data_IF_810097196013
#
_entry.id   IF_810097196013
#
_cell.length_a   1.000
_cell.length_b   1.000
_cell.length_c   1.000
_cell.angle_alpha   90.00
_cell.angle_beta   90.00
_cell.angle_gamma   90.00
#
_symmetry.space_group_name_H-M   'P 1'
#
loop_
_entity.id
_entity.type
_entity.pdbx_description
1 polymer ?
#
# COMPACT_ATOMS: atom_id res chain seq x y z
N UNK A 1 -10.18 14.63 -18.80
CA UNK A 1 -9.44 15.11 -19.44
C UNK A 1 -10.97 14.69 -20.58
N UNK A 2 -11.92 14.25 -20.77
CA UNK A 2 -12.99 13.58 -21.67
C UNK A 2 -13.57 13.77 -21.10
N UNK A 3 -14.21 14.61 -20.17
CA UNK A 3 -15.85 14.70 -20.04
C UNK A 3 -16.34 14.99 -21.33
N UNK A 4 -18.14 14.20 -21.21
CA UNK A 4 -18.40 14.19 -22.22
C UNK A 4 -19.17 16.04 -22.55
N UNK A 5 -19.38 16.88 -21.58
CA UNK A 5 -19.82 17.95 -22.11
C UNK A 5 -18.63 19.10 -21.86
N UNK A 6 -17.57 18.91 -21.06
CA UNK A 6 -17.11 20.07 -20.82
C UNK A 6 -15.52 19.43 -20.66
N UNK A 7 -14.65 18.62 -21.20
CA UNK A 7 -13.33 18.11 -21.19
C UNK A 7 -12.96 18.79 -22.11
N UNK A 8 -11.44 18.49 -21.96
CA UNK A 8 -10.69 19.41 -22.74
C UNK A 8 -10.45 19.12 -24.01
N UNK A 9 -10.67 17.61 -23.84
CA UNK A 9 -10.31 16.68 -25.66
C UNK A 9 -11.81 17.58 -26.59
N UNK A 10 -13.43 17.60 -25.75
CA UNK A 10 -13.99 17.64 -26.34
C UNK A 10 -14.51 19.09 -27.07
N UNK A 11 -13.80 20.25 -26.12
CA UNK A 11 -13.62 21.53 -26.13
C UNK A 11 -12.82 21.63 -27.43
N UNK A 12 -11.48 20.71 -27.36
CA UNK A 12 -10.43 20.67 -28.97
C UNK A 12 -11.46 20.29 -30.02
N UNK A 13 -11.72 19.49 -29.96
CA UNK A 13 -12.82 18.63 -31.30
C UNK A 13 -13.61 19.48 -31.37
N UNK A 14 -13.83 20.17 -30.77
CA UNK A 14 -15.07 21.24 -31.34
C UNK A 14 -14.88 22.42 -31.98
N UNK A 15 -13.19 22.98 -31.71
CA UNK A 15 -12.71 24.27 -32.50
C UNK A 15 -11.93 23.35 -33.52
N UNK A 16 -11.54 22.16 -33.46
CA UNK A 16 -10.66 20.99 -34.53
C UNK A 16 -11.39 20.09 -34.99
N UNK A 17 -12.60 20.01 -35.79
CA UNK A 17 -13.04 18.95 -36.07
C UNK A 17 -12.22 17.67 -36.57
N UNK A 18 -11.08 18.31 -37.02
CA UNK A 18 -10.24 17.30 -37.64
C UNK A 18 -9.02 16.47 -36.48
N UNK A 19 -9.18 17.06 -35.36
CA UNK A 19 -8.30 16.43 -34.10
C UNK A 19 -8.56 15.31 -33.76
N UNK A 20 -7.84 14.32 -33.87
CA UNK A 20 -7.97 12.91 -33.35
C UNK A 20 -7.63 13.14 -31.88
N UNK A 21 -8.58 12.16 -30.73
CA UNK A 21 -7.91 12.34 -29.17
C UNK A 21 -7.38 11.02 -29.38
N UNK A 22 -6.44 10.62 -28.64
CA UNK A 22 -5.79 9.54 -28.49
C UNK A 22 -5.03 9.69 -26.68
N UNK A 23 -5.93 8.27 -26.14
CA UNK A 23 -4.97 8.31 -24.87
C UNK A 23 -3.84 7.61 -24.62
N UNK A 24 -3.21 7.90 -23.74
CA UNK A 24 -1.68 7.31 -23.52
C UNK A 24 -2.17 6.08 -22.57
N UNK A 25 -1.89 4.95 -23.15
CA UNK A 25 -2.13 3.44 -22.85
C UNK A 25 -2.08 3.38 -21.34
N UNK A 26 -0.93 4.03 -20.53
CA UNK A 26 -0.84 3.77 -19.00
C UNK A 26 -1.60 5.05 -18.35
N UNK A 27 -2.46 6.11 -18.80
CA UNK A 27 -3.73 6.54 -17.89
C UNK A 27 -4.83 5.40 -18.48
N UNK A 28 -4.92 4.72 -19.48
CA UNK A 28 -6.25 3.61 -19.30
C UNK A 28 -5.78 2.55 -18.48
N UNK A 29 -4.74 2.06 -18.55
CA UNK A 29 -4.17 1.09 -17.47
C UNK A 29 -4.53 1.72 -16.20
N UNK A 30 -4.08 2.80 -15.87
CA UNK A 30 -4.39 3.36 -14.31
C UNK A 30 -5.95 3.53 -14.26
N UNK A 31 -7.03 3.91 -14.87
CA UNK A 31 -8.27 3.82 -14.88
C UNK A 31 -8.87 2.19 -14.67
N UNK A 32 -8.54 1.11 -15.12
CA UNK A 32 -8.71 -0.26 -15.55
C UNK A 32 -8.08 -0.75 -13.97
N UNK A 33 -7.23 -0.69 -13.84
CA UNK A 33 -7.08 -0.97 -12.47
C UNK A 33 -7.10 -0.42 -10.92
N UNK A 34 -7.69 1.24 -11.24
CA UNK A 34 -8.62 1.64 -10.23
C UNK A 34 -9.83 1.13 -10.33
N UNK A 35 -10.21 0.59 -11.74
CA UNK A 35 -12.62 0.42 -11.68
C UNK A 35 -12.07 -1.46 -10.60
N UNK A 36 -11.12 -2.19 -10.80
CA UNK A 36 -10.54 -3.72 -10.40
C UNK A 36 -10.18 -3.58 -9.09
N UNK A 37 -9.58 -2.43 -8.13
CA UNK A 37 -9.47 -2.48 -7.08
C UNK A 37 -10.60 -1.88 -6.19
N UNK A 38 -11.82 -0.96 -6.84
CA UNK A 38 -12.82 -0.63 -6.00
C UNK A 38 -13.70 -1.86 -6.39
N UNK A 39 -13.48 -2.45 -6.74
CA UNK A 39 -14.33 -4.32 -7.09
C UNK A 39 -14.15 -4.93 -6.07
N UNK A 40 -12.53 -5.29 -5.22
CA UNK A 40 -12.56 -6.06 -4.26
C UNK A 40 -11.80 -5.30 -3.18
N UNK A 41 -12.94 -5.33 -2.29
CA UNK A 41 -12.83 -4.95 -0.55
C UNK A 41 -11.88 -5.36 0.01
N UNK A 42 -11.48 -6.86 -0.18
CA UNK A 42 -9.81 -6.87 0.10
C UNK A 42 -8.70 -6.03 0.10
N UNK A 43 -8.99 -5.34 -1.10
CA UNK A 43 -7.40 -4.25 -1.46
C UNK A 43 -7.62 -3.23 -0.73
N UNK A 44 -8.88 -3.26 -0.36
CA UNK A 44 -8.85 -1.70 0.62
C UNK A 44 -8.13 -1.77 1.78
N UNK A 45 -8.16 -3.21 2.30
CA UNK A 45 -7.15 -2.67 4.05
C UNK A 45 -5.75 -3.02 3.56
N UNK A 46 -5.58 -3.68 2.09
CA UNK A 46 -4.23 -3.97 1.98
C UNK A 46 -3.41 -2.87 1.84
N UNK A 47 -4.24 -1.93 1.20
CA UNK A 47 -3.86 -0.27 0.75
C UNK A 47 -3.58 0.46 2.50
N UNK A 48 -4.53 0.23 3.07
CA UNK A 48 -4.60 1.09 4.25
C UNK A 48 -3.08 0.42 4.80
N UNK A 49 -2.75 -0.52 4.63
CA UNK A 49 -1.91 -1.37 5.84
C UNK A 49 -0.53 -0.85 4.99
N UNK A 50 -0.43 -0.58 3.77
CA UNK A 50 1.25 -0.03 2.78
C UNK A 50 0.94 1.08 3.24
N UNK A 51 -0.42 2.14 3.08
CA UNK A 51 0.21 3.27 3.97
C UNK A 51 0.48 3.52 4.83
N UNK A 52 0.23 2.94 5.79
CA UNK A 52 0.32 2.55 7.15
C UNK A 52 2.41 2.74 7.08
N UNK A 53 2.87 1.69 6.51
CA UNK A 53 3.91 0.92 6.79
C UNK A 53 4.51 2.22 5.91
N UNK A 54 4.05 3.07 4.94
CA UNK A 54 4.61 3.97 4.07
C UNK A 54 4.91 5.21 5.46
N UNK A 55 3.96 5.58 6.09
CA UNK A 55 4.35 6.59 6.82
C UNK A 55 4.80 6.17 8.10
N UNK A 56 4.63 5.33 8.62
CA UNK A 56 5.53 4.81 9.83
C UNK A 56 7.28 4.92 9.15
N UNK A 57 6.92 4.61 8.41
CA UNK A 57 9.14 4.92 8.34
C UNK A 57 9.26 6.40 7.13
N UNK A 58 8.21 6.91 6.50
CA UNK A 58 8.24 8.69 5.93
C UNK A 58 8.65 9.27 7.05
N UNK A 59 7.79 9.11 8.06
CA UNK A 59 7.50 10.33 9.18
C UNK A 59 8.81 10.47 10.57
N UNK A 60 9.05 8.80 10.50
CA UNK A 60 10.24 8.79 11.58
C UNK A 60 11.29 8.37 11.09
N UNK A 61 12.43 9.49 11.28
CA UNK A 61 13.93 8.94 10.98
C UNK A 61 14.50 7.97 11.57
N UNK A 62 13.83 7.83 12.72
CA UNK A 62 14.17 6.88 14.21
C UNK A 62 13.76 5.22 13.28
N UNK A 63 12.54 5.59 13.18
CA UNK A 63 11.86 3.85 12.35
C UNK A 63 12.86 3.57 11.48
N UNK A 64 12.92 4.75 10.36
CA UNK A 64 13.70 4.22 9.22
C UNK A 64 15.00 3.61 9.60
N UNK A 65 15.42 3.94 10.45
CA UNK A 65 17.20 3.61 10.93
C UNK A 65 16.98 2.26 11.59
N UNK A 66 16.24 1.88 12.46
CA UNK A 66 16.16 0.94 13.47
C UNK A 66 15.64 -0.60 12.31
N UNK A 67 14.54 0.09 11.12
CA UNK A 67 14.18 -1.02 9.91
C UNK A 67 16.00 -1.44 9.44
N UNK A 68 16.52 -0.54 9.19
CA UNK A 68 17.77 -0.52 8.54
C UNK A 68 18.76 -1.63 9.16
N UNK A 69 18.47 -1.17 10.58
CA UNK A 69 19.42 -2.19 11.93
C UNK A 69 19.07 -3.51 11.45
N UNK A 70 17.53 -3.47 11.24
CA UNK A 70 16.47 -4.87 11.28
C UNK A 70 17.05 -5.70 10.49
N UNK A 71 16.99 -5.17 9.17
CA UNK A 71 17.61 -5.45 8.17
C UNK A 71 18.99 -6.14 7.59
N UNK A 72 19.34 -5.36 8.72
CA UNK A 72 20.98 -5.93 8.70
C UNK A 72 21.47 -7.07 9.57
N UNK A 73 20.57 -7.59 9.97
CA UNK A 73 20.15 -8.75 11.21
C UNK A 73 20.07 -9.97 10.21
N UNK A 74 19.04 -9.69 9.42
CA UNK A 74 18.24 -10.80 8.50
C UNK A 74 18.93 -10.90 7.16
N UNK A 75 19.96 -9.94 7.00
CA UNK A 75 20.61 -9.77 5.72
C UNK A 75 19.30 -9.97 4.54
N UNK A 76 18.68 -9.08 4.70
CA UNK A 76 17.39 -8.36 4.08
C UNK A 76 18.02 -6.96 3.32
N UNK A 77 17.14 -6.81 2.24
CA UNK A 77 17.40 -5.26 1.43
C UNK A 77 16.01 -4.83 1.76
N UNK A 78 16.48 -3.08 2.02
CA UNK A 78 15.13 -2.22 1.86
C UNK A 78 15.01 -1.39 1.39
N UNK A 79 14.41 -1.28 0.53
CA UNK A 79 14.07 -0.27 -1.02
C UNK A 79 12.91 0.43 -0.61
N UNK A 80 13.67 1.71 -0.80
CA UNK A 80 12.17 2.94 -0.77
C UNK A 80 11.17 2.79 -0.91
N UNK A 81 10.15 2.51 0.39
CA UNK A 81 8.33 2.47 0.23
C UNK A 81 7.85 3.71 -0.16
N UNK A 82 7.42 3.36 -1.53
CA UNK A 82 6.19 4.84 -1.97
C UNK A 82 5.27 4.70 -1.55
N UNK A 83 4.15 5.72 -1.41
CA UNK A 83 2.64 5.50 -1.72
C UNK A 83 2.24 4.51 -2.88
N UNK A 84 1.17 3.94 -2.00
CA UNK A 84 0.49 2.67 -3.20
C UNK A 84 -0.84 3.12 -3.62
N UNK A 85 -1.31 3.10 -4.74
CA UNK A 85 -2.76 3.58 -5.26
C UNK A 85 -3.30 4.85 -4.78
N UNK A 86 -2.12 5.71 -4.67
CA UNK A 86 -2.09 7.45 -4.60
C UNK A 86 -2.29 7.35 -6.72
N UNK A 87 -3.61 7.92 -7.13
CA UNK A 87 -4.43 8.00 -8.11
C UNK A 87 -3.04 8.01 -9.42
N UNK A 88 -2.32 8.26 -9.49
CA UNK A 88 -1.20 8.71 -11.13
C UNK A 88 -0.22 7.76 -11.39
N UNK A 89 0.06 6.42 -10.52
CA UNK A 89 1.05 5.67 -11.26
C UNK A 89 1.21 4.25 -10.38
N UNK A 90 0.38 3.40 -11.23
CA UNK A 90 0.33 2.03 -11.53
C UNK A 90 1.49 1.45 -11.17
N UNK A 91 2.69 2.16 -11.94
CA UNK A 91 3.70 1.08 -12.11
C UNK A 91 4.61 1.59 -10.75
N UNK A 92 4.24 2.59 -10.15
CA UNK A 92 4.66 3.14 -8.51
C UNK A 92 4.23 2.24 -7.52
N UNK A 93 2.67 1.99 -7.41
CA UNK A 93 2.21 1.29 -6.72
C UNK A 93 3.06 -0.27 -6.62
N UNK A 94 3.21 -0.76 -8.00
CA UNK A 94 3.70 -1.77 -7.95
C UNK A 94 5.41 -2.09 -7.38
N UNK A 95 6.03 -0.96 -7.80
CA UNK A 95 7.18 -0.45 -7.28
C UNK A 95 7.56 -0.18 -5.79
N UNK A 96 6.24 -0.09 -4.84
CA UNK A 96 6.21 0.46 -3.85
C UNK A 96 5.74 -1.31 -2.88
N UNK A 97 4.94 -2.11 -3.82
CA UNK A 97 4.60 -3.57 -3.08
C UNK A 97 5.58 -4.29 -3.43
N UNK A 98 6.39 -4.31 -4.21
CA UNK A 98 7.59 -4.71 -4.56
C UNK A 98 8.53 -4.79 -3.34
N UNK A 99 8.81 -3.11 -2.94
CA UNK A 99 9.62 -2.75 -1.83
C UNK A 99 9.45 -3.45 -0.47
N UNK A 100 8.20 -3.66 -0.18
CA UNK A 100 7.81 -4.09 0.81
C UNK A 100 7.91 -5.67 0.88
N UNK A 101 7.72 -6.06 0.10
CA UNK A 101 7.63 -7.83 0.12
C UNK A 101 9.50 -8.04 -0.27
N UNK A 102 9.62 -7.47 -0.52
CA UNK A 102 11.71 -7.75 -0.63
C UNK A 102 11.96 -7.64 0.89
N UNK A 103 11.62 -6.55 1.28
CA UNK A 103 11.86 -5.92 2.34
C UNK A 103 11.33 -6.78 3.60
N UNK A 104 10.52 -7.77 3.53
CA UNK A 104 9.31 -7.67 4.58
C UNK A 104 9.99 -8.86 5.76
N UNK A 105 10.95 -9.74 6.04
CA UNK A 105 11.93 -10.04 7.03
C UNK A 105 12.43 -9.13 7.96
N UNK A 106 12.75 -8.28 7.41
CA UNK A 106 13.06 -6.39 8.02
C UNK A 106 12.02 -6.13 8.82
N UNK A 107 10.93 -6.06 8.33
CA UNK A 107 9.93 -5.36 8.77
C UNK A 107 9.47 -6.15 10.21
N UNK A 108 9.24 -7.79 10.25
CA UNK A 108 8.95 -8.64 10.81
C UNK A 108 9.95 -8.58 12.04
N UNK A 109 11.33 -8.73 12.00
CA UNK A 109 12.11 -8.37 12.88
C UNK A 109 12.11 -7.00 13.37
N UNK A 110 11.97 -5.54 12.91
CA UNK A 110 11.92 -4.72 13.73
C UNK A 110 10.29 -4.70 14.21
N UNK A 111 9.39 -4.79 13.69
CA UNK A 111 8.58 -4.97 14.40
C UNK A 111 8.48 -6.20 15.89
N UNK A 112 9.30 -7.33 15.82
CA UNK A 112 9.33 -7.96 16.69
C UNK A 112 10.53 -7.46 18.24
N UNK A 113 11.17 -6.38 17.25
CA UNK A 113 12.06 -6.01 18.41
C UNK A 113 11.57 -4.64 19.28
N UNK A 114 10.71 -4.09 18.52
CA UNK A 114 9.29 -3.16 19.34
C UNK A 114 8.55 -3.81 19.51
N UNK A 115 8.33 -4.87 19.91
CA UNK A 115 7.64 -5.77 21.11
C UNK A 115 7.66 -6.33 22.27
N UNK A 116 9.52 -6.06 22.19
CA UNK A 116 10.13 -6.63 23.43
C UNK A 116 10.77 -5.35 24.29
N UNK A 117 10.70 -4.16 23.83
CA UNK A 117 10.37 -2.89 24.04
C UNK A 117 9.68 -2.57 25.07
N UNK A 118 10.13 -3.19 26.59
CA UNK A 118 8.53 -2.23 27.57
C UNK A 118 8.38 -0.59 27.63
N UNK A 119 9.05 0.05 26.94
CA UNK A 119 9.20 1.42 27.04
C UNK A 119 7.91 1.75 25.92
N UNK A 120 8.35 1.03 24.52
CA UNK A 120 7.38 1.13 23.38
C UNK A 120 6.05 1.06 23.79
N UNK A 121 5.92 -0.74 24.20
CA UNK A 121 4.83 -0.92 24.64
C UNK A 121 4.08 -0.03 25.55
N UNK A 122 3.88 0.43 26.46
CA UNK A 122 3.79 1.20 27.30
C UNK A 122 3.03 2.76 26.63
N UNK A 123 3.42 2.73 25.46
CA UNK A 123 3.15 4.35 24.79
C UNK A 123 2.90 3.37 23.78
N UNK A 124 2.29 2.57 22.88
CA UNK A 124 1.13 2.17 22.31
C UNK A 124 0.26 1.37 23.05
N UNK A 125 0.18 1.00 23.91
CA UNK A 125 -1.36 0.70 24.63
C UNK A 125 -1.62 1.92 24.99
N UNK A 126 -0.89 2.85 25.50
CA UNK A 126 -1.61 4.27 25.80
C UNK A 126 -2.07 4.89 24.60
N UNK A 127 -1.63 4.92 23.01
CA UNK A 127 -2.08 5.20 22.31
C UNK A 127 -3.43 4.42 21.41
N UNK A 128 -3.04 3.28 21.99
CA UNK A 128 -4.30 2.70 21.66
C UNK A 128 -5.70 2.77 22.56
N UNK A 129 -5.82 2.91 23.88
CA UNK A 129 -6.62 3.57 24.32
C UNK A 129 -7.16 4.99 24.63
N UNK A 130 -6.13 5.44 23.78
CA UNK A 130 -6.78 6.91 23.49
C UNK A 130 -7.96 7.43 22.03
N UNK A 131 -7.16 6.13 21.07
CA UNK A 131 -7.99 5.64 19.62
C UNK A 131 -9.03 4.77 19.96
N UNK A 132 -8.81 4.11 21.12
CA UNK A 132 -10.35 3.33 21.02
C UNK A 132 -11.62 4.17 22.60
N UNK A 133 -10.99 5.22 23.08
CA UNK A 133 -11.80 6.14 23.88
C UNK A 133 -12.00 7.31 22.53
N UNK A 134 -12.09 7.92 21.62
CA UNK A 134 -11.97 8.71 20.41
C UNK A 134 -13.06 8.20 19.71
N UNK A 135 -13.23 6.48 19.15
CA UNK A 135 -13.58 5.58 18.63
C UNK A 135 -15.08 4.90 18.14
N UNK A 136 -15.67 5.76 19.47
CA UNK A 136 -17.06 5.30 19.76
C UNK A 136 -17.98 5.63 18.17
N UNK A 137 -17.58 6.34 17.67
CA UNK A 137 -18.14 7.13 16.35
C UNK A 137 -18.34 6.77 14.67
N UNK A 138 -16.76 6.11 14.72
CA UNK A 138 -17.18 5.87 13.53
C UNK A 138 -15.83 4.26 13.42
N UNK A 139 -15.91 3.73 12.41
CA UNK A 139 -15.61 1.70 12.31
C UNK A 139 -14.91 1.08 13.13
N UNK A 140 -15.70 -0.07 13.51
CA UNK A 140 -15.44 -1.33 14.03
C UNK A 140 -14.52 -2.35 14.14
N UNK A 141 -13.38 -2.38 13.03
CA UNK A 141 -12.39 -3.21 12.89
C UNK A 141 -11.05 -2.72 12.62
N UNK A 142 -10.34 -2.25 13.93
CA UNK A 142 -8.67 -2.47 13.45
C UNK A 142 -8.25 -2.65 14.88
N UNK A 143 -8.06 -3.96 15.47
CA UNK A 143 -7.37 -4.52 16.10
C UNK A 143 -6.31 -5.01 15.53
N UNK A 144 -5.20 -4.86 15.90
CA UNK A 144 -3.56 -5.32 14.85
C UNK A 144 -4.12 -6.79 15.27
N UNK A 145 -4.70 -7.74 15.49
CA UNK A 145 -4.55 -9.14 15.53
C UNK A 145 -5.45 -9.21 13.85
N UNK A 146 -6.22 -8.66 13.64
CA UNK A 146 -6.84 -8.70 12.18
C UNK A 146 -6.11 -8.44 11.27
N UNK A 147 -5.21 -7.69 11.19
CA UNK A 147 -4.11 -7.41 10.02
C UNK A 147 -3.40 -8.19 10.03
N UNK A 148 -2.53 -8.66 11.24
CA UNK A 148 -1.54 -9.66 11.47
C UNK A 148 -2.31 -11.60 10.57
N UNK A 149 -3.45 -11.31 10.68
CA UNK A 149 -4.63 -12.78 10.37
C UNK A 149 -4.92 -12.46 9.00
N UNK A 150 -4.86 -11.24 8.26
CA UNK A 150 -5.26 -10.86 6.91
C UNK A 150 -3.72 -11.18 6.51
N UNK A 151 -2.46 -11.06 6.93
CA UNK A 151 -0.95 -10.80 6.55
C UNK A 151 -0.93 -12.75 6.11
N UNK A 152 -1.29 -13.51 7.15
CA UNK A 152 -0.97 -14.82 6.74
C UNK A 152 -2.18 -14.99 6.09
N UNK A 153 -2.91 -14.96 5.91
CA UNK A 153 -4.13 -15.17 5.10
C UNK A 153 -3.36 -14.80 3.74
N UNK A 154 -3.17 -13.76 3.20
CA UNK A 154 -2.58 -13.43 2.10
C UNK A 154 -1.28 -14.22 1.97
N UNK A 155 -0.53 -14.59 2.40
CA UNK A 155 0.69 -15.35 2.53
C UNK A 155 0.18 -17.00 2.30
N UNK A 156 -0.68 -17.12 2.62
CA UNK A 156 -1.68 -18.72 1.89
C UNK A 156 -2.19 -18.49 0.49
N UNK A 157 -2.67 -17.37 0.50
CA UNK A 157 -2.96 -16.89 -1.29
C UNK A 157 -2.11 -16.99 -2.09
N UNK A 158 -0.95 -16.37 -1.85
CA UNK A 158 0.04 -16.43 -2.59
C UNK A 158 1.15 -17.49 -2.84
N UNK A 159 0.91 -18.12 -1.75
CA UNK A 159 2.05 -19.73 -1.99
C UNK A 159 1.20 -20.36 -2.75
N UNK A 160 -0.23 -20.65 -2.75
CA UNK A 160 -0.72 -21.28 -3.67
C UNK A 160 -1.26 -20.42 -4.82
N UNK A 161 -1.00 -19.69 -5.22
CA UNK A 161 -0.80 -18.48 -6.38
C UNK A 161 0.65 -19.28 -7.03
N UNK A 162 1.61 -20.23 -7.30
CA UNK A 162 2.34 -21.06 -8.18
C UNK A 162 2.57 -20.55 -9.53
N UNK A 163 3.03 -19.41 -10.57
CA UNK A 163 2.73 -18.99 -11.63
C UNK A 163 2.97 -20.42 -12.66
N UNK A 164 1.92 -21.01 -13.30
CA UNK A 164 1.80 -21.69 -14.32
C UNK A 164 2.55 -21.08 -15.43
N UNK A 165 4.09 -21.36 -15.68
CA UNK A 165 4.67 -20.43 -16.16
C UNK A 165 6.05 -21.72 -16.40
N UNK A 166 5.77 -23.03 -16.66
CA UNK A 166 6.65 -24.01 -17.07
C UNK A 166 6.33 -24.42 -18.59
N UNK A 167 7.25 -24.35 -19.40
CA UNK A 167 7.22 -24.77 -21.00
C UNK A 167 7.15 -23.98 -21.61
N UNK A 168 7.74 -23.23 -22.29
CA UNK A 168 8.21 -23.03 -23.66
C UNK A 168 9.63 -22.53 -23.98
#
# INVERSE_FOLDING_TARGET
MLGKNSGVATRLTARYPNLFTWHCMNHRLELVVSDAVDEVQAVNYFKLFLEKIHNLYSQSNKNSRELLEAAQEVGSQVLKIGRVLSMRWVASSFRSVKAVWISYEAHKRHFENAAGDQQEAAKRDKLIEAWYGEGKARNSCVTSDSCLMHCLNLQTCLSNSRPILSHS
#
